data_IF_063519262402
#
_entry.id   IF_063519262402
#
_cell.length_a   1.000
_cell.length_b   1.000
_cell.length_c   1.000
_cell.angle_alpha   90.00
_cell.angle_beta   90.00
_cell.angle_gamma   90.00
#
_symmetry.space_group_name_H-M   'P 1'
#
loop_
_entity.id
_entity.type
_entity.pdbx_description
1 polymer ?
#
# COMPACT_ATOMS: atom_id res chain seq x y z
N UNK A 1 -39.02 -11.21 22.85
CA UNK A 1 -37.52 -11.75 23.50
C UNK A 1 -37.10 -13.29 23.36
N UNK A 2 -37.95 -14.40 23.10
CA UNK A 2 -37.24 -15.58 23.37
C UNK A 2 -36.89 -15.64 22.49
N UNK A 3 -37.62 -15.27 20.93
CA UNK A 3 -36.48 -15.54 19.15
C UNK A 3 -34.70 -14.78 19.68
N UNK A 4 -34.66 -13.74 20.15
CA UNK A 4 -33.35 -12.73 20.14
C UNK A 4 -32.58 -13.56 21.29
N UNK A 5 -33.18 -14.64 22.28
CA UNK A 5 -32.44 -15.35 23.15
C UNK A 5 -31.94 -16.37 22.75
N UNK A 6 -32.58 -17.49 21.62
CA UNK A 6 -32.24 -18.24 21.04
C UNK A 6 -31.10 -17.74 19.59
N UNK A 7 -31.57 -16.96 19.08
CA UNK A 7 -30.55 -16.34 18.26
C UNK A 7 -29.05 -16.03 18.99
N UNK A 8 -29.17 -15.07 19.92
CA UNK A 8 -28.18 -14.72 20.30
C UNK A 8 -27.30 -15.97 21.55
N UNK A 9 -27.74 -17.31 21.58
CA UNK A 9 -27.22 -18.05 22.68
C UNK A 9 -26.23 -18.36 21.96
N UNK A 10 -25.83 -18.75 20.73
CA UNK A 10 -24.83 -19.05 20.23
C UNK A 10 -23.30 -18.56 20.57
N UNK A 11 -23.80 -17.34 21.02
CA UNK A 11 -22.63 -16.44 21.05
C UNK A 11 -22.01 -16.06 22.34
N UNK A 12 -20.96 -16.80 23.33
CA UNK A 12 -20.84 -16.59 24.98
C UNK A 12 -20.58 -15.23 25.14
N UNK A 13 -20.42 -14.59 24.31
CA UNK A 13 -20.52 -12.69 24.36
C UNK A 13 -21.74 -12.12 24.47
N UNK A 14 -22.58 -12.65 23.51
CA UNK A 14 -24.15 -12.54 23.79
C UNK A 14 -24.78 -12.20 24.61
N UNK A 15 -24.51 -13.69 25.19
CA UNK A 15 -24.77 -14.24 26.37
C UNK A 15 -24.49 -13.50 28.23
N UNK A 16 -23.17 -12.63 28.22
CA UNK A 16 -22.84 -11.99 28.68
C UNK A 16 -23.68 -10.54 29.06
N UNK A 17 -23.49 -10.07 27.93
CA UNK A 17 -23.66 -8.40 27.44
C UNK A 17 -25.46 -8.91 27.77
N UNK A 18 -26.50 -9.75 27.55
CA UNK A 18 -27.95 -10.02 27.87
C UNK A 18 -27.94 -10.17 29.61
N UNK A 19 -27.44 -10.98 30.10
CA UNK A 19 -27.27 -11.24 31.99
C UNK A 19 -27.01 -9.78 32.36
N UNK A 20 -25.92 -8.90 31.59
CA UNK A 20 -26.24 -7.25 32.76
C UNK A 20 -26.96 -6.44 31.87
N UNK A 21 -27.19 -6.10 31.14
CA UNK A 21 -28.13 -5.25 30.41
C UNK A 21 -29.87 -5.70 30.84
N UNK A 22 -30.20 -6.87 30.85
CA UNK A 22 -31.45 -7.40 31.26
C UNK A 22 -32.08 -6.65 32.63
N UNK A 23 -31.12 -6.44 33.71
CA UNK A 23 -31.76 -5.51 35.01
C UNK A 23 -31.77 -3.90 34.62
N UNK A 24 -31.12 -3.07 34.20
CA UNK A 24 -31.00 -2.03 33.39
C UNK A 24 -32.13 -1.78 32.71
N UNK A 25 -32.01 -2.76 31.72
CA UNK A 25 -33.26 -2.95 30.41
C UNK A 25 -34.86 -2.49 30.86
N UNK A 26 -34.25 -3.90 31.57
CA UNK A 26 -36.46 -3.84 32.56
C UNK A 26 -36.82 -2.15 33.21
N UNK A 27 -36.34 -1.74 34.13
CA UNK A 27 -36.39 -0.54 34.44
C UNK A 27 -36.15 0.90 33.43
N UNK A 28 -35.44 0.24 32.02
CA UNK A 28 -35.41 1.98 31.31
C UNK A 28 -36.90 1.40 30.50
N UNK A 29 -37.01 0.33 29.98
CA UNK A 29 -38.60 -0.16 29.00
C UNK A 29 -39.83 0.39 30.49
N UNK A 30 -39.83 0.19 31.69
CA UNK A 30 -40.67 0.42 32.46
C UNK A 30 -40.81 2.05 32.41
N UNK A 31 -39.55 2.59 32.58
CA UNK A 31 -39.57 4.19 32.68
C UNK A 31 -40.01 5.08 31.61
N UNK A 32 -39.64 4.66 30.38
CA UNK A 32 -40.16 4.85 29.04
C UNK A 32 -41.56 4.61 28.62
N UNK A 33 -42.11 3.22 29.37
CA UNK A 33 -43.51 3.14 29.37
C UNK A 33 -44.02 3.71 29.93
N UNK A 34 -43.65 4.15 31.38
CA UNK A 34 -44.40 4.82 32.15
C UNK A 34 -44.46 6.46 32.03
N UNK A 35 -43.04 7.13 31.61
CA UNK A 35 -43.70 8.53 30.85
C UNK A 35 -44.57 8.88 29.60
N UNK A 36 -44.30 7.70 28.58
CA UNK A 36 -45.51 7.90 27.36
C UNK A 36 -46.63 7.33 28.03
N UNK A 37 -46.92 6.70 28.71
CA UNK A 37 -48.29 6.26 29.19
C UNK A 37 -48.56 7.38 29.82
N UNK A 38 -48.06 8.30 31.06
CA UNK A 38 -48.25 9.34 31.47
C UNK A 38 -48.85 10.72 30.78
N UNK A 39 -48.05 10.89 29.33
CA UNK A 39 -47.98 11.97 28.24
C UNK A 39 -49.43 11.08 27.69
N UNK A 40 -49.88 10.06 27.18
CA UNK A 40 -51.06 9.73 26.66
C UNK A 40 -52.48 10.11 27.37
N UNK A 41 -52.42 9.47 29.14
CA UNK A 41 -53.12 9.88 29.92
C UNK A 41 -53.54 11.24 30.10
N UNK A 42 -52.59 12.05 30.07
CA UNK A 42 -52.98 13.78 30.48
C UNK A 42 -53.53 14.06 29.14
N UNK A 43 -52.99 13.33 27.77
CA UNK A 43 -53.87 14.02 26.45
C UNK A 43 -55.94 13.41 26.29
N UNK A 44 -55.73 12.64 27.38
CA UNK A 44 -57.25 11.79 27.78
C UNK A 44 -57.81 13.66 27.94
N UNK A 45 -59.44 13.75 27.30
CA UNK A 45 -60.15 14.80 27.74
C UNK A 45 -60.90 14.69 29.40
N UNK A 46 -60.64 13.42 29.66
CA UNK A 46 -61.29 13.50 30.88
C UNK A 46 -61.05 13.31 32.40
N UNK A 47 -59.41 13.78 31.92
CA UNK A 47 -58.26 14.10 33.29
C UNK A 47 -57.98 15.78 32.34
N UNK A 48 -58.35 16.13 31.53
CA UNK A 48 -58.47 18.01 30.73
C UNK A 48 -58.01 18.63 32.46
N UNK A 49 -58.81 18.48 33.37
CA UNK A 49 -58.35 19.24 34.61
C UNK A 49 -57.45 19.50 35.47
N UNK A 50 -56.32 18.77 35.01
CA UNK A 50 -55.05 18.70 34.79
C UNK A 50 -53.92 19.18 34.37
N UNK A 51 -54.38 19.08 32.79
CA UNK A 51 -53.59 19.83 31.73
C UNK A 51 -53.26 21.32 32.61
N UNK A 52 -51.49 21.41 32.41
CA UNK A 52 -51.50 23.16 32.66
C UNK A 52 -51.10 23.23 34.23
N UNK A 53 -51.67 22.04 35.27
CA UNK A 53 -51.13 22.54 36.62
C UNK A 53 -49.31 22.29 36.78
N UNK A 54 -49.12 23.09 37.48
CA UNK A 54 -47.50 23.10 38.08
C UNK A 54 -47.34 21.46 38.23
N UNK A 55 -48.39 20.73 39.01
CA UNK A 55 -47.56 19.79 39.32
C UNK A 55 -47.56 18.37 38.38
N UNK A 56 -48.53 18.79 37.00
CA UNK A 56 -47.99 17.42 36.10
C UNK A 56 -46.56 17.86 35.12
N UNK A 57 -46.38 19.61 34.93
CA UNK A 57 -45.55 19.44 34.53
C UNK A 57 -44.11 18.62 35.27
N UNK A 58 -44.13 19.32 36.34
CA UNK A 58 -43.17 18.81 37.09
C UNK A 58 -42.76 16.98 37.46
N UNK A 59 -44.22 16.28 37.23
CA UNK A 59 -44.14 14.81 36.96
C UNK A 59 -43.87 14.61 35.77
N UNK A 60 -44.22 15.16 34.79
CA UNK A 60 -43.47 14.41 33.64
C UNK A 60 -41.91 14.74 33.43
N UNK A 61 -41.48 15.55 34.23
CA UNK A 61 -40.27 16.38 34.00
C UNK A 61 -39.48 15.31 34.88
N UNK A 62 -39.89 15.03 36.07
CA UNK A 62 -39.33 14.16 36.67
C UNK A 62 -39.11 12.36 36.28
N UNK A 63 -40.72 12.06 35.49
CA UNK A 63 -40.41 11.06 35.07
C UNK A 63 -39.57 10.75 33.74
N UNK A 64 -39.29 11.85 33.09
CA UNK A 64 -38.60 11.95 31.76
C UNK A 64 -36.65 11.69 32.70
N UNK A 65 -36.31 12.55 33.88
CA UNK A 65 -35.22 12.66 34.14
C UNK A 65 -34.93 11.07 34.66
N UNK A 66 -35.74 10.49 34.83
CA UNK A 66 -35.54 9.04 35.59
C UNK A 66 -35.59 7.99 34.14
N UNK A 67 -36.16 8.23 33.25
CA UNK A 67 -36.31 7.45 31.47
C UNK A 67 -34.40 7.82 31.36
N UNK A 68 -34.13 8.88 31.41
CA UNK A 68 -32.32 9.63 31.40
C UNK A 68 -31.62 8.55 31.81
N UNK A 69 -32.00 8.49 32.95
CA UNK A 69 -30.93 8.67 34.24
C UNK A 69 -31.19 6.64 33.41
N UNK A 70 -32.17 6.32 33.83
CA UNK A 70 -32.27 4.83 33.34
C UNK A 70 -31.63 3.87 32.11
N UNK A 71 -31.67 4.76 31.04
CA UNK A 71 -31.10 4.49 29.77
C UNK A 71 -29.46 5.06 29.61
N UNK A 72 -28.95 5.99 30.61
CA UNK A 72 -27.56 6.31 31.32
C UNK A 72 -27.04 4.59 32.02
N UNK A 73 -27.77 4.41 32.64
CA UNK A 73 -27.65 3.39 33.33
C UNK A 73 -27.30 2.14 32.55
N UNK A 74 -28.69 1.98 31.81
CA UNK A 74 -28.16 0.70 30.71
C UNK A 74 -27.12 0.89 29.65
N UNK A 75 -26.45 2.04 29.52
CA UNK A 75 -25.66 2.34 28.73
C UNK A 75 -24.26 2.16 29.30
N UNK A 76 -24.28 2.66 30.16
CA UNK A 76 -23.11 2.39 31.12
C UNK A 76 -23.13 0.56 31.64
N UNK A 77 -23.74 -0.10 32.18
CA UNK A 77 -23.55 -1.51 32.17
C UNK A 77 -23.75 -2.14 30.81
N UNK A 78 -23.95 -1.72 29.33
CA UNK A 78 -23.32 -2.18 28.35
C UNK A 78 -21.82 -1.69 27.73
N UNK A 79 -21.21 -0.97 28.61
CA UNK A 79 -19.83 -0.52 28.19
C UNK A 79 -19.49 -1.74 28.98
N UNK A 80 -19.26 -3.01 29.93
CA UNK A 80 -18.57 -4.15 30.20
C UNK A 80 -18.05 -5.14 29.44
N UNK A 81 -19.47 -5.32 28.06
CA UNK A 81 -19.11 -5.67 26.72
C UNK A 81 -17.36 -6.05 26.34
N UNK A 82 -16.96 -4.75 26.39
CA UNK A 82 -15.22 -4.30 26.08
C UNK A 82 -14.51 -5.18 27.09
N UNK A 83 -14.55 -5.61 28.17
CA UNK A 83 -13.59 -6.44 28.99
C UNK A 83 -14.66 -7.65 29.18
N UNK A 84 -15.78 -8.29 29.16
CA UNK A 84 -16.32 -9.21 28.51
C UNK A 84 -15.53 -10.09 27.72
N UNK A 85 -15.18 -8.89 26.03
CA UNK A 85 -15.04 -9.21 25.01
C UNK A 85 -13.43 -9.86 25.43
N UNK A 86 -12.82 -9.06 25.84
CA UNK A 86 -11.35 -9.22 25.70
C UNK A 86 -11.17 -10.87 26.96
N UNK A 87 -11.67 -10.86 27.91
CA UNK A 87 -11.48 -12.30 28.61
C UNK A 87 -12.09 -13.56 27.48
N UNK A 88 -13.07 -12.96 26.51
CA UNK A 88 -13.48 -14.28 26.36
C UNK A 88 -12.39 -14.79 24.87
N UNK A 89 -11.31 -13.64 24.43
CA UNK A 89 -10.39 -14.01 23.87
C UNK A 89 -9.00 -14.70 24.47
N UNK A 90 -9.00 -14.12 25.81
CA UNK A 90 -8.12 -14.61 26.79
C UNK A 90 -8.01 -16.15 26.75
N UNK A 91 -9.34 -16.80 26.59
CA UNK A 91 -9.35 -18.39 26.93
C UNK A 91 -8.89 -19.09 25.63
N UNK A 92 -9.06 -18.39 24.56
CA UNK A 92 -7.93 -18.62 23.47
C UNK A 92 -6.44 -19.05 23.55
N UNK A 93 -6.22 -17.96 23.77
CA UNK A 93 -4.65 -17.78 23.56
C UNK A 93 -3.90 -17.22 24.69
N UNK A 94 -3.46 -18.32 25.58
CA UNK A 94 -2.46 -18.48 27.04
C UNK A 94 -1.54 -17.43 26.87
N UNK A 95 -0.87 -16.89 25.79
CA UNK A 95 0.59 -16.13 25.95
C UNK A 95 0.59 -14.46 25.66
N UNK A 96 -0.70 -13.99 25.37
CA UNK A 96 -0.61 -12.32 24.75
C UNK A 96 -1.80 -11.75 25.77
N UNK A 97 -2.11 -12.46 26.81
CA UNK A 97 -3.11 -11.70 27.38
C UNK A 97 -2.98 -10.55 27.98
N UNK A 98 -1.94 -10.27 28.89
CA UNK A 98 -1.68 -9.01 29.79
C UNK A 98 -2.29 -7.66 29.09
N UNK A 99 -1.76 -7.41 27.74
CA UNK A 99 -1.99 -6.36 27.19
C UNK A 99 -3.53 -5.70 26.40
N UNK A 100 -3.51 -7.05 26.45
CA UNK A 100 -5.38 -6.73 25.81
C UNK A 100 -6.37 -6.22 26.97
N UNK A 101 -5.79 -7.02 28.01
CA UNK A 101 -6.68 -6.38 29.63
C UNK A 101 -6.86 -4.55 29.56
N UNK A 102 -5.54 -4.24 29.72
CA UNK A 102 -5.22 -3.08 30.42
C UNK A 102 -5.86 -2.14 28.90
N UNK A 103 -6.06 -2.34 27.78
CA UNK A 103 -6.24 -1.82 26.66
C UNK A 103 -8.13 -1.81 26.46
N UNK A 104 -8.93 -3.01 27.25
CA UNK A 104 -10.16 -3.07 27.18
C UNK A 104 -10.60 -2.17 29.16
N UNK A 105 -9.72 -2.12 29.41
CA UNK A 105 -10.42 -1.10 31.08
C UNK A 105 -10.32 -0.08 30.30
N UNK A 106 -9.33 0.65 30.30
CA UNK A 106 -9.33 2.09 29.74
C UNK A 106 -10.32 2.03 28.58
N UNK A 107 -10.67 1.73 27.79
CA UNK A 107 -11.61 2.07 26.59
C UNK A 107 -12.97 1.73 27.05
N UNK A 108 -13.22 1.22 28.07
CA UNK A 108 -14.54 0.79 29.12
C UNK A 108 -14.47 2.32 29.56
N UNK A 109 -13.59 2.43 30.60
CA UNK A 109 -13.71 3.45 31.47
C UNK A 109 -13.98 5.04 30.46
N UNK A 110 -13.42 5.25 29.61
CA UNK A 110 -13.85 6.04 28.75
C UNK A 110 -14.67 6.42 28.33
N UNK A 111 -15.44 4.97 27.85
CA UNK A 111 -16.96 4.85 27.21
C UNK A 111 -18.12 5.30 28.21
N UNK A 112 -17.55 4.57 29.78
CA UNK A 112 -18.43 5.09 30.67
C UNK A 112 -18.51 6.69 31.29
N UNK A 113 -17.66 7.19 31.30
CA UNK A 113 -17.35 8.41 31.34
C UNK A 113 -18.21 9.12 30.26
N UNK A 114 -17.95 9.10 29.19
CA UNK A 114 -18.58 9.46 28.35
C UNK A 114 -20.30 9.22 28.05
N UNK A 115 -20.89 7.80 28.42
CA UNK A 115 -22.09 7.82 28.85
C UNK A 115 -22.73 8.77 29.95
N UNK A 116 -21.81 8.86 30.82
CA UNK A 116 -22.15 9.57 32.24
C UNK A 116 -22.59 11.07 31.24
N UNK A 117 -21.42 11.48 31.02
CA UNK A 117 -21.35 13.09 30.49
C UNK A 117 -22.92 13.06 29.76
N UNK A 118 -23.00 12.06 28.87
CA UNK A 118 -23.82 12.87 28.00
C UNK A 118 -24.85 12.56 28.72
N UNK A 119 -25.70 11.75 29.36
CA UNK A 119 -26.65 11.52 30.16
C UNK A 119 -26.92 12.43 31.14
N UNK A 120 -25.90 13.25 31.94
CA UNK A 120 -26.39 14.08 32.70
C UNK A 120 -26.36 15.53 32.11
N UNK A 121 -25.31 15.60 30.70
CA UNK A 121 -25.85 16.54 30.01
C UNK A 121 -26.89 16.51 29.21
N UNK A 122 -27.85 15.20 29.38
CA UNK A 122 -29.28 15.33 28.87
C UNK A 122 -30.40 15.36 29.86
N UNK A 123 -29.98 15.04 31.13
CA UNK A 123 -30.97 15.70 32.00
C UNK A 123 -30.76 17.15 32.52
N UNK A 124 -29.76 17.72 32.50
CA UNK A 124 -29.75 18.93 32.68
C UNK A 124 -30.86 19.92 31.87
N UNK A 125 -30.44 19.53 30.50
CA UNK A 125 -31.55 20.04 29.31
C UNK A 125 -32.33 20.06 29.04
N UNK A 126 -33.52 19.11 30.10
CA UNK A 126 -34.59 19.18 30.31
C UNK A 126 -34.95 20.45 31.21
N UNK A 127 -34.49 21.23 31.65
CA UNK A 127 -34.97 22.39 32.55
C UNK A 127 -34.75 23.62 31.63
N UNK A 128 -35.53 24.44 31.78
CA UNK A 128 -35.78 25.81 30.77
C UNK A 128 -34.61 26.78 31.02
N UNK A 129 -34.28 26.85 32.26
CA UNK A 129 -33.36 27.86 32.68
C UNK A 129 -31.79 27.21 32.36
N UNK A 130 -31.84 26.35 31.85
CA UNK A 130 -30.09 25.65 31.62
C UNK A 130 -30.38 25.25 29.69
N UNK A 131 -31.44 25.17 29.21
CA UNK A 131 -31.43 25.41 27.92
C UNK A 131 -30.25 26.51 27.22
N UNK A 132 -30.63 27.43 27.37
CA UNK A 132 -29.79 28.03 26.73
C UNK A 132 -28.27 28.39 27.01
N UNK A 133 -27.77 27.93 28.46
CA UNK A 133 -26.22 27.45 28.72
C UNK A 133 -25.75 26.20 28.05
N UNK A 134 -26.75 25.12 27.62
CA UNK A 134 -26.80 24.20 26.99
C UNK A 134 -26.67 24.01 25.50
N UNK A 135 -27.19 24.95 25.09
CA UNK A 135 -26.97 25.21 23.36
C UNK A 135 -25.51 25.63 22.75
N UNK A 136 -25.23 26.81 24.01
CA UNK A 136 -23.88 27.40 23.89
C UNK A 136 -23.01 26.43 24.44
N UNK A 137 -23.04 25.37 25.41
CA UNK A 137 -22.22 24.32 25.18
C UNK A 137 -22.14 23.23 23.93
N UNK A 138 -23.03 22.96 23.47
CA UNK A 138 -23.10 22.11 22.51
C UNK A 138 -22.73 22.43 21.18
N UNK A 139 -22.53 24.24 21.17
CA UNK A 139 -22.25 24.76 20.06
C UNK A 139 -20.49 24.59 19.94
N UNK A 140 -19.72 24.78 21.19
CA UNK A 140 -18.95 24.84 21.12
C UNK A 140 -18.11 23.37 21.66
N UNK A 141 -18.93 21.92 21.92
CA UNK A 141 -18.98 20.58 21.85
C UNK A 141 -18.79 20.28 20.42
N UNK A 142 -19.75 21.12 19.39
CA UNK A 142 -19.41 20.80 17.83
C UNK A 142 -18.39 21.12 17.29
N UNK A 143 -18.02 22.49 17.90
CA UNK A 143 -16.25 23.08 17.11
C UNK A 143 -14.79 22.08 18.17
N UNK A 144 -15.24 21.62 19.34
CA UNK A 144 -14.48 20.57 19.77
C UNK A 144 -14.28 19.26 19.04
N UNK A 145 -15.28 18.83 18.57
CA UNK A 145 -15.57 17.52 17.78
C UNK A 145 -15.23 17.60 16.43
N UNK A 146 -15.10 18.64 16.15
CA UNK A 146 -14.75 18.64 14.81
C UNK A 146 -13.00 18.81 14.46
N UNK A 147 -12.46 19.42 15.64
CA UNK A 147 -11.40 19.43 16.02
C UNK A 147 -10.50 18.50 16.17
N UNK A 148 -11.21 17.60 17.03
CA UNK A 148 -11.07 15.88 17.54
C UNK A 148 -10.84 14.92 15.87
N UNK A 149 -12.33 15.42 15.24
CA UNK A 149 -12.72 14.36 14.08
C UNK A 149 -11.31 14.12 13.24
N UNK A 150 -10.65 16.31 12.93
CA UNK A 150 -9.62 15.97 12.19
C UNK A 150 -8.01 15.54 12.91
N UNK A 151 -7.95 15.60 14.00
CA UNK A 151 -7.23 14.91 14.70
C UNK A 151 -6.96 13.30 14.51
N UNK A 152 -8.17 12.72 14.77
CA UNK A 152 -8.30 11.23 14.57
C UNK A 152 -8.89 10.49 12.69
N UNK A 153 -8.59 11.98 12.31
CA UNK A 153 -8.70 11.60 10.79
C UNK A 153 -7.80 9.76 10.00
N UNK A 154 -6.52 10.49 10.92
CA UNK A 154 -5.14 9.58 9.89
C UNK A 154 -5.45 8.46 10.09
N UNK A 155 -5.98 7.69 11.44
CA UNK A 155 -6.07 6.74 12.41
C UNK A 155 -7.11 5.91 11.92
N UNK A 156 -8.83 6.80 11.55
CA UNK A 156 -9.68 6.09 11.18
C UNK A 156 -9.46 5.93 9.66
N UNK A 157 -8.73 6.40 8.92
CA UNK A 157 -8.20 6.31 7.38
C UNK A 157 -7.79 5.25 7.34
N UNK A 158 -6.63 4.86 8.33
CA UNK A 158 -6.19 3.76 8.43
C UNK A 158 -7.03 2.34 8.90
N UNK A 159 -7.79 2.45 9.45
CA UNK A 159 -9.04 1.56 9.85
C UNK A 159 -10.08 1.15 9.16
N UNK A 160 -10.25 2.35 7.99
CA UNK A 160 -10.69 1.66 6.71
C UNK A 160 -10.41 1.27 5.76
N UNK A 161 -8.99 1.57 5.44
CA UNK A 161 -8.44 1.01 4.48
C UNK A 161 -8.17 -0.18 4.90
N UNK A 162 -7.57 -0.67 5.86
CA UNK A 162 -7.51 -2.15 6.51
C UNK A 162 -8.94 -2.60 6.12
N UNK A 163 -10.01 -2.24 6.49
CA UNK A 163 -11.43 -3.00 6.26
C UNK A 163 -11.75 -2.80 4.64
N UNK A 164 -11.33 -2.18 4.09
CA UNK A 164 -11.40 -1.86 2.78
C UNK A 164 -10.16 -3.06 2.10
N UNK A 165 -9.15 -3.06 2.26
CA UNK A 165 -8.25 -4.70 1.94
C UNK A 165 -8.85 -5.74 1.63
N UNK A 166 -9.48 -5.74 3.32
CA UNK A 166 -10.40 -7.35 4.03
C UNK A 166 -10.95 -7.25 2.81
N UNK A 167 -11.91 -6.14 2.42
CA UNK A 167 -13.50 -6.61 1.64
C UNK A 167 -12.55 -7.16 0.38
N UNK A 168 -12.00 -6.38 -0.51
CA UNK A 168 -11.82 -6.30 -1.94
C UNK A 168 -10.95 -7.23 -1.94
N UNK A 169 -10.31 -7.98 -1.33
CA UNK A 169 -9.40 -8.96 -1.73
C UNK A 169 -7.59 -8.44 -2.74
N UNK A 170 -7.63 -7.39 -2.48
CA UNK A 170 -6.91 -6.45 -3.17
C UNK A 170 -5.35 -7.27 -3.16
N UNK A 171 -4.43 -7.56 -1.60
CA UNK A 171 -4.09 -8.37 -0.99
C UNK A 171 -4.71 -9.51 0.21
N UNK A 172 -3.63 -10.62 -0.29
CA UNK A 172 -3.72 -11.50 0.68
C UNK A 172 -2.67 -12.09 1.57
N UNK A 173 -2.75 -13.00 2.71
CA UNK A 173 -1.39 -13.11 3.13
C UNK A 173 -1.02 -14.34 2.59
N UNK A 174 0.14 -14.30 2.52
CA UNK A 174 1.08 -15.23 1.38
C UNK A 174 1.20 -14.46 -0.20
N UNK A 175 0.62 -13.32 -0.41
CA UNK A 175 1.17 -12.71 -1.44
C UNK A 175 2.45 -11.71 -1.70
N UNK A 176 2.79 -12.28 -2.32
CA UNK A 176 4.50 -11.49 -2.96
C UNK A 176 3.83 -9.76 -3.43
N UNK A 177 4.55 -9.04 -2.81
CA UNK A 177 4.24 -7.56 -3.19
C UNK A 177 5.60 -6.93 -2.96
N UNK A 178 5.80 -5.95 -4.11
CA UNK A 178 6.68 -4.55 -3.80
C UNK A 178 5.80 -3.72 -3.44
N UNK A 179 6.33 -2.97 -2.20
CA UNK A 179 5.76 -1.90 -1.52
C UNK A 179 6.59 -0.98 -0.43
N UNK A 180 6.41 -0.23 0.04
CA UNK A 180 6.96 1.47 0.84
C UNK A 180 8.02 1.63 -0.41
N UNK A 181 8.72 2.96 0.21
CA UNK A 181 9.44 4.22 -0.47
C UNK A 181 10.49 3.51 -1.25
N UNK A 182 10.83 2.74 -0.96
CA UNK A 182 12.30 1.57 -1.41
C UNK A 182 11.65 0.63 -2.35
N UNK A 183 10.70 0.58 -2.88
CA UNK A 183 9.72 -0.51 -3.50
C UNK A 183 10.60 -1.91 -3.10
N UNK A 184 10.87 -2.15 -1.55
CA UNK A 184 11.28 -3.74 -1.16
C UNK A 184 10.56 -4.59 -1.51
N UNK A 185 10.60 -5.90 -2.04
CA UNK A 185 9.98 -7.04 -2.68
C UNK A 185 10.06 -7.86 -1.04
N UNK A 186 8.68 -8.48 -0.92
CA UNK A 186 8.43 -8.95 0.39
C UNK A 186 7.28 -10.06 0.47
N UNK A 187 6.71 -11.26 0.76
CA UNK A 187 5.64 -11.51 1.22
C UNK A 187 4.60 -10.97 1.95
N UNK A 188 3.66 -10.82 2.20
CA UNK A 188 2.53 -10.42 3.24
C UNK A 188 2.47 -11.47 3.94
N UNK A 189 3.10 -11.35 5.67
CA UNK A 189 3.10 -11.65 6.73
C UNK A 189 1.76 -11.99 7.67
N UNK A 190 0.87 -10.72 7.36
CA UNK A 190 0.10 -10.44 8.11
C UNK A 190 -0.67 -9.03 7.92
N UNK A 191 -2.15 -9.35 7.70
CA UNK A 191 -2.83 -7.69 7.57
C UNK A 191 -3.71 -7.62 8.74
N UNK A 192 -3.45 -6.38 9.25
CA UNK A 192 -4.26 -6.01 10.24
C UNK A 192 -5.59 -4.85 9.93
N UNK A 193 -5.91 -4.09 10.99
CA UNK A 193 -6.58 -3.05 10.81
C UNK A 193 -6.18 -1.95 10.29
N UNK A 194 -5.06 -1.74 10.71
CA UNK A 194 -4.96 -0.45 10.50
C UNK A 194 -3.23 -0.35 9.81
N UNK A 195 -2.47 -1.78 9.87
CA UNK A 195 -0.82 -1.75 9.10
C UNK A 195 -0.91 -3.51 8.71
N UNK A 196 -0.54 -3.39 7.62
CA UNK A 196 -0.05 -5.01 6.84
C UNK A 196 1.52 -5.19 7.20
N UNK A 197 1.88 -6.70 7.03
CA UNK A 197 3.22 -6.66 7.63
C UNK A 197 3.64 -7.51 6.16
N UNK A 198 4.98 -6.75 5.79
CA UNK A 198 5.57 -7.78 4.81
C UNK A 198 7.07 -8.33 5.22
N UNK A 199 7.08 -9.16 5.22
CA UNK A 199 8.07 -10.09 5.59
C UNK A 199 9.30 -10.20 4.10
N UNK A 200 10.37 -9.50 3.90
CA UNK A 200 11.39 -9.23 3.05
C UNK A 200 12.38 -10.23 3.30
N UNK A 201 12.58 -10.20 1.96
CA UNK A 201 13.57 -11.26 1.35
C UNK A 201 14.67 -11.83 2.57
N UNK A 202 15.22 -10.62 3.17
CA UNK A 202 16.63 -10.67 4.20
C UNK A 202 15.72 -10.68 5.53
N UNK A 203 15.09 -11.37 6.02
CA UNK A 203 14.37 -11.38 7.45
C UNK A 203 13.70 -10.51 8.14
N UNK A 204 13.85 -9.28 7.24
CA UNK A 204 13.06 -7.68 8.14
C UNK A 204 11.92 -7.41 7.98
N UNK A 205 10.83 -7.16 8.65
CA UNK A 205 9.73 -7.18 8.25
C UNK A 205 9.18 -5.80 8.16
N UNK A 206 8.88 -5.79 6.90
CA UNK A 206 8.18 -4.00 6.60
C UNK A 206 6.71 -3.63 6.90
N UNK A 207 6.81 -3.16 7.95
CA UNK A 207 5.72 -2.53 8.93
C UNK A 207 4.66 -1.25 7.59
N UNK A 208 4.19 -1.49 7.26
CA UNK A 208 3.09 -0.53 5.98
C UNK A 208 1.32 -0.37 6.32
N UNK A 209 1.37 0.83 6.78
CA UNK A 209 -0.08 1.42 6.90
C UNK A 209 -0.97 0.89 5.70
N UNK A 210 -2.06 0.66 5.98
CA UNK A 210 -3.54 0.03 4.86
C UNK A 210 -4.04 0.97 4.28
N UNK A 211 -3.49 2.19 5.05
CA UNK A 211 -3.74 3.54 3.85
C UNK A 211 -2.71 3.68 2.56
N UNK A 212 -1.62 3.41 2.99
CA UNK A 212 -0.49 2.99 1.68
C UNK A 212 -1.55 2.16 0.56
N UNK A 213 -1.61 1.43 0.61
CA UNK A 213 -2.34 -0.13 -0.24
C UNK A 213 -3.37 0.30 -0.56
N UNK A 214 -4.12 1.47 0.03
CA UNK A 214 -5.49 2.18 -1.10
C UNK A 214 -5.08 3.29 -1.76
N UNK A 215 -4.22 4.26 -1.64
CA UNK A 215 -3.72 5.51 -1.71
C UNK A 215 -2.66 5.52 -2.61
N UNK A 216 -1.77 4.55 -2.82
CA UNK A 216 -0.51 4.59 -3.40
C UNK A 216 -0.12 3.74 -4.05
N UNK A 217 0.08 3.27 -5.62
CA UNK A 217 -0.01 2.32 -6.73
C UNK A 217 1.34 1.39 -6.24
N UNK A 218 0.91 0.16 -5.70
CA UNK A 218 1.97 -1.26 -5.38
C UNK A 218 1.54 -2.09 -6.32
N UNK A 219 3.02 -2.97 -6.70
CA UNK A 219 2.91 -4.03 -7.51
C UNK A 219 2.43 -5.61 -6.67
N UNK A 220 1.73 -6.14 -6.65
CA UNK A 220 1.06 -7.68 -6.31
C UNK A 220 1.59 -8.44 -7.57
N UNK A 221 2.74 -9.26 -7.51
CA UNK A 221 3.33 -10.20 -8.23
C UNK A 221 2.90 -11.62 -7.82
N UNK A 222 1.44 -11.85 -7.04
CA UNK A 222 1.01 -13.20 -6.80
C UNK A 222 -0.53 -13.41 -7.06
N UNK A 223 -1.12 -12.04 -7.53
CA UNK A 223 -2.52 -11.93 -6.84
C UNK A 223 -3.53 -12.89 -7.95
N UNK A 224 -2.82 -12.99 -9.11
CA UNK A 224 -3.30 -14.51 -9.83
C UNK A 224 -2.89 -15.12 -10.70
N UNK A 225 -1.73 -15.22 -10.34
CA UNK A 225 -0.43 -16.43 -11.32
C UNK A 225 0.31 -15.88 -10.31
N UNK A 226 1.39 -16.81 -9.96
CA UNK A 226 2.86 -17.02 -9.63
C UNK A 226 4.08 -16.85 -10.48
N UNK A 227 3.55 -17.22 -11.46
CA UNK A 227 4.38 -17.35 -12.80
C UNK A 227 4.72 -15.67 -13.53
N UNK A 228 6.01 -15.45 -13.34
CA UNK A 228 6.67 -14.26 -13.89
C UNK A 228 7.44 -14.22 -15.21
N UNK A 229 7.59 -13.23 -15.53
CA UNK A 229 8.91 -13.07 -17.12
C UNK A 229 9.91 -12.15 -15.45
N UNK A 230 10.81 -12.24 -16.81
CA UNK A 230 11.92 -11.77 -15.91
C UNK A 230 13.24 -11.20 -16.95
N UNK A 231 14.04 -10.74 -16.89
CA UNK A 231 15.39 -10.00 -17.51
C UNK A 231 16.50 -10.37 -17.20
N UNK A 232 17.23 -10.48 -17.82
CA UNK A 232 19.04 -10.40 -17.60
C UNK A 232 19.79 -9.21 -18.72
N UNK A 233 19.76 -8.35 -17.60
CA UNK A 233 20.71 -7.46 -19.35
C UNK A 233 21.82 -7.39 -19.03
N UNK A 234 22.73 -7.87 -19.99
CA UNK A 234 24.33 -7.63 -20.23
C UNK A 234 24.98 -6.71 -21.52
N UNK A 235 25.64 -5.98 -20.93
CA UNK A 235 26.33 -5.19 -22.13
C UNK A 235 27.58 -5.34 -22.55
N UNK A 236 27.50 -5.65 -23.90
CA UNK A 236 28.31 -5.90 -24.80
C UNK A 236 29.10 -5.30 -25.87
N UNK A 237 30.02 -5.79 -26.06
CA UNK A 237 31.02 -5.22 -27.26
C UNK A 237 29.76 -5.14 -28.44
N UNK A 238 29.92 -4.42 -29.67
CA UNK A 238 29.25 -4.42 -30.78
C UNK A 238 29.50 -5.67 -31.85
N UNK A 239 30.95 -6.08 -31.37
CA UNK A 239 31.16 -7.30 -32.38
C UNK A 239 30.64 -9.12 -31.79
N UNK A 240 29.69 -8.73 -30.86
CA UNK A 240 29.29 -9.89 -30.24
C UNK A 240 27.97 -10.36 -30.97
N UNK A 241 28.62 -11.90 -31.01
CA UNK A 241 27.66 -13.01 -31.89
C UNK A 241 26.53 -13.03 -31.22
N UNK A 242 25.59 -12.46 -31.94
CA UNK A 242 24.42 -12.46 -30.93
C UNK A 242 23.63 -13.69 -31.58
N UNK A 243 23.81 -14.53 -32.74
CA UNK A 243 23.64 -15.99 -32.75
C UNK A 243 23.67 -16.92 -31.77
N UNK A 244 25.16 -16.77 -32.01
CA UNK A 244 25.44 -18.13 -30.76
C UNK A 244 25.29 -17.42 -29.01
N UNK A 245 25.01 -16.33 -28.69
CA UNK A 245 24.62 -15.81 -27.91
C UNK A 245 22.82 -16.31 -27.47
N UNK A 246 22.51 -16.36 -28.68
CA UNK A 246 20.86 -16.83 -28.66
C UNK A 246 20.89 -18.86 -28.64
N UNK A 247 21.40 -18.96 -29.49
CA UNK A 247 21.85 -20.68 -29.45
C UNK A 247 22.63 -20.91 -27.74
N UNK A 248 23.22 -19.94 -27.04
CA UNK A 248 23.35 -20.69 -25.60
C UNK A 248 22.77 -20.25 -24.70
N UNK A 249 21.97 -18.85 -24.92
CA UNK A 249 20.49 -18.98 -23.76
C UNK A 249 19.39 -20.11 -23.80
N UNK A 250 19.72 -20.74 -25.51
CA UNK A 250 18.53 -21.46 -25.39
C UNK A 250 19.14 -22.90 -25.16
N UNK A 251 20.27 -23.34 -24.92
CA UNK A 251 20.57 -24.46 -24.37
C UNK A 251 20.80 -24.28 -23.26
N UNK A 252 21.28 -23.36 -21.89
CA UNK A 252 21.43 -22.83 -20.69
C UNK A 252 19.69 -23.53 -20.08
N UNK A 253 19.06 -22.57 -20.85
CA UNK A 253 16.87 -22.89 -20.10
C UNK A 253 16.64 -24.26 -20.33
N UNK A 254 16.86 -25.23 -21.24
CA UNK A 254 16.96 -26.44 -21.71
C UNK A 254 17.80 -27.53 -20.70
N UNK A 255 18.97 -26.79 -19.84
CA UNK A 255 19.84 -27.45 -18.80
C UNK A 255 19.07 -27.44 -17.24
N UNK A 256 18.23 -26.39 -17.01
CA UNK A 256 17.69 -26.12 -16.14
C UNK A 256 16.45 -26.16 -15.39
N UNK A 257 16.05 -27.30 -14.39
CA UNK A 257 14.34 -26.94 -13.92
C UNK A 257 13.86 -25.58 -13.67
N UNK A 258 14.59 -24.18 -13.29
CA UNK A 258 14.24 -23.27 -12.73
C UNK A 258 13.30 -22.53 -14.28
N UNK A 259 13.63 -22.93 -14.91
CA UNK A 259 12.80 -22.35 -16.56
C UNK A 259 11.11 -23.06 -16.29
N UNK A 260 10.38 -22.38 -16.56
CA UNK A 260 9.01 -23.05 -16.97
C UNK A 260 8.69 -23.59 -18.32
N UNK A 261 9.36 -23.11 -19.23
CA UNK A 261 9.32 -23.75 -20.88
C UNK A 261 8.17 -23.07 -21.34
N UNK A 262 7.46 -21.78 -20.88
CA UNK A 262 6.56 -20.84 -21.64
C UNK A 262 7.29 -19.90 -22.40
N UNK A 263 8.21 -19.09 -22.33
CA UNK A 263 8.55 -17.75 -22.84
C UNK A 263 10.23 -17.75 -22.53
N UNK A 264 10.69 -17.31 -23.72
CA UNK A 264 12.36 -17.06 -23.64
C UNK A 264 12.67 -15.65 -24.72
N UNK A 265 13.41 -15.05 -24.45
CA UNK A 265 13.82 -14.39 -25.82
C UNK A 265 15.34 -13.26 -25.86
N UNK A 266 15.65 -13.45 -27.15
CA UNK A 266 17.33 -12.55 -26.75
C UNK A 266 16.89 -11.40 -28.18
N UNK A 267 17.23 -10.29 -27.20
CA UNK A 267 17.10 -9.43 -28.17
C UNK A 267 18.32 -7.56 -27.81
N UNK A 268 18.48 -6.99 -28.56
CA UNK A 268 19.07 -5.87 -28.07
C UNK A 268 18.38 -4.72 -28.56
N UNK A 269 18.54 -4.22 -26.84
CA UNK A 269 17.28 -2.96 -26.35
C UNK A 269 17.97 -1.85 -26.65
N UNK A 270 19.04 -1.78 -25.98
CA UNK A 270 19.93 -0.19 -26.31
C UNK A 270 21.38 -0.28 -26.84
N UNK A 271 21.91 0.76 -27.55
CA UNK A 271 23.26 0.84 -27.76
C UNK A 271 23.59 2.41 -27.42
N UNK A 272 25.06 2.16 -26.96
CA UNK A 272 25.98 3.37 -26.96
C UNK A 272 27.06 3.13 -27.59
N UNK A 273 28.13 4.27 -27.44
CA UNK A 273 28.72 4.50 -28.43
C UNK A 273 30.65 3.14 -28.22
N UNK A 274 30.41 2.46 -27.33
CA UNK A 274 30.87 1.09 -26.86
C UNK A 274 30.23 0.12 -26.63
N UNK A 275 28.99 0.07 -26.52
CA UNK A 275 28.28 -1.01 -25.96
C UNK A 275 27.16 -1.32 -26.45
N UNK A 276 26.65 -2.50 -26.85
CA UNK A 276 24.89 -2.65 -26.71
C UNK A 276 24.15 -3.83 -25.80
N UNK A 277 23.45 -3.22 -24.95
CA UNK A 277 22.46 -3.85 -24.23
C UNK A 277 21.94 -4.82 -24.62
N UNK A 278 22.33 -6.15 -24.45
CA UNK A 278 21.83 -7.35 -24.65
C UNK A 278 20.61 -7.93 -23.60
N UNK A 279 19.17 -8.02 -23.79
CA UNK A 279 18.71 -8.72 -23.11
C UNK A 279 17.87 -9.72 -23.14
N UNK A 280 18.25 -10.61 -22.05
CA UNK A 280 17.82 -12.00 -21.70
C UNK A 280 16.35 -12.02 -21.51
N UNK A 281 15.40 -12.28 -22.04
CA UNK A 281 13.97 -12.14 -21.28
C UNK A 281 13.25 -14.07 -21.27
N UNK A 282 13.37 -14.16 -19.72
CA UNK A 282 12.78 -15.57 -19.31
C UNK A 282 11.56 -15.73 -18.57
N UNK A 283 11.03 -16.61 -18.39
CA UNK A 283 9.51 -16.77 -17.54
C UNK A 283 10.16 -17.76 -16.15
N UNK A 284 9.55 -17.58 -15.72
CA UNK A 284 9.59 -18.85 -14.18
C UNK A 284 8.13 -19.26 -13.34
N UNK A 285 8.60 -20.15 -12.84
CA UNK A 285 7.02 -20.45 -12.19
C UNK A 285 6.62 -19.54 -10.95
N UNK A 286 7.35 -19.01 -10.14
CA UNK A 286 7.12 -17.89 -9.16
C UNK A 286 8.14 -16.55 -9.32
N UNK A 287 8.29 -15.97 -7.97
CA UNK A 287 9.24 -14.93 -8.20
C UNK A 287 10.44 -15.53 -7.18
N UNK A 288 10.47 -16.49 -6.78
CA UNK A 288 11.94 -17.15 -6.06
C UNK A 288 12.50 -18.15 -7.27
N UNK A 289 11.92 -18.74 -8.06
CA UNK A 289 12.58 -19.79 -9.18
C UNK A 289 12.93 -18.76 -10.40
N UNK A 290 12.44 -17.38 -10.20
CA UNK A 290 13.28 -16.47 -11.68
C UNK A 290 14.09 -15.57 -10.92
N UNK A 291 14.33 -15.56 -9.82
CA UNK A 291 15.73 -14.34 -8.78
C UNK A 291 16.51 -15.93 -9.26
N UNK A 292 16.38 -16.80 -8.82
CA UNK A 292 17.52 -18.16 -9.12
C UNK A 292 17.50 -18.13 -10.56
N UNK A 293 16.85 -17.99 -11.53
CA UNK A 293 17.17 -18.01 -12.73
C UNK A 293 18.19 -17.21 -13.17
N UNK A 294 17.98 -16.08 -12.98
CA UNK A 294 18.37 -14.79 -13.65
C UNK A 294 19.66 -14.71 -13.00
N UNK A 295 19.58 -14.59 -12.03
CA UNK A 295 21.10 -15.32 -11.03
C UNK A 295 22.05 -16.30 -11.87
N UNK A 296 21.53 -17.64 -12.14
CA UNK A 296 22.09 -18.61 -12.87
C UNK A 296 22.62 -18.11 -14.65
N UNK A 297 21.65 -17.51 -15.21
CA UNK A 297 21.41 -17.20 -16.49
C UNK A 297 22.65 -16.22 -17.03
N UNK A 298 22.62 -14.93 -15.50
CA UNK A 298 24.06 -14.04 -15.70
C UNK A 298 25.38 -15.05 -15.44
N UNK A 299 25.41 -15.86 -14.44
CA UNK A 299 26.58 -16.29 -14.74
C UNK A 299 27.21 -16.85 -15.32
N UNK A 300 26.42 -18.09 -16.09
CA UNK A 300 26.71 -19.05 -16.80
C UNK A 300 27.49 -18.65 -18.40
N UNK A 301 26.07 -16.97 -18.39
CA UNK A 301 27.00 -15.87 -19.74
C UNK A 301 27.67 -15.94 -19.77
N UNK A 302 28.05 -14.67 -18.61
CA UNK A 302 29.34 -14.58 -18.42
C UNK A 302 30.44 -15.28 -18.39
N UNK A 303 30.25 -16.27 -17.87
CA UNK A 303 31.53 -17.48 -17.67
C UNK A 303 31.57 -17.81 -19.47
N UNK A 304 30.71 -18.01 -20.13
CA UNK A 304 30.66 -18.40 -21.59
C UNK A 304 31.42 -17.65 -22.57
N UNK A 305 30.77 -16.68 -22.14
CA UNK A 305 31.48 -15.17 -22.63
C UNK A 305 32.93 -14.78 -22.60
N UNK A 306 33.93 -14.90 -21.17
CA UNK A 306 34.90 -14.50 -21.09
C UNK A 306 35.70 -15.82 -21.31
N UNK A 307 35.12 -17.46 -21.69
CA UNK A 307 36.40 -18.50 -22.04
C UNK A 307 36.07 -18.63 -23.59
N UNK A 308 34.80 -18.58 -24.47
CA UNK A 308 34.65 -18.70 -25.76
C UNK A 308 34.26 -17.20 -26.51
N UNK A 309 33.94 -16.61 -26.06
CA UNK A 309 33.99 -15.31 -27.22
C UNK A 309 34.41 -14.05 -26.16
N UNK A 310 35.44 -13.87 -25.77
CA UNK A 310 36.34 -12.90 -25.51
C UNK A 310 36.63 -11.36 -26.18
N UNK A 311 35.72 -11.68 -27.44
CA UNK A 311 35.56 -10.04 -27.98
C UNK A 311 34.46 -9.65 -27.81
N UNK A 312 33.35 -10.48 -27.53
CA UNK A 312 31.94 -9.54 -26.93
C UNK A 312 31.90 -8.90 -25.60
N UNK A 313 33.33 -9.08 -24.99
CA UNK A 313 33.55 -7.98 -23.91
C UNK A 313 33.72 -7.12 -24.22
N UNK A 314 33.41 -5.57 -23.12
CA UNK A 314 33.26 -4.05 -23.49
C UNK A 314 34.62 -3.94 -23.60
N UNK A 315 35.26 -3.39 -24.67
CA UNK A 315 36.87 -2.83 -24.97
C UNK A 315 36.49 -0.97 -24.96
N UNK A 316 37.13 -0.59 -24.41
CA UNK A 316 37.23 0.75 -24.41
C UNK A 316 38.32 1.03 -26.04
N UNK A 317 37.88 1.69 -26.94
CA UNK A 317 38.29 2.00 -28.07
C UNK A 317 39.35 3.36 -28.13
N UNK A 318 40.60 3.48 -27.75
CA UNK A 318 41.05 4.64 -27.52
C UNK A 318 42.10 4.67 -29.18
N UNK A 319 41.27 5.97 -29.96
CA UNK A 319 41.76 5.82 -31.12
C UNK A 319 43.10 7.15 -30.21
N UNK A 320 44.81 6.78 -30.50
CA UNK A 320 45.53 7.83 -30.05
C UNK A 320 44.82 8.94 -31.19
N UNK A 321 44.54 10.36 -30.94
CA UNK A 321 44.13 11.51 -31.52
C UNK A 321 45.53 11.70 -32.50
N UNK A 322 45.95 11.26 -33.54
CA UNK A 322 46.74 11.38 -35.11
C UNK A 322 46.45 12.95 -35.09
N UNK A 323 46.95 13.79 -34.97
CA UNK A 323 46.50 15.06 -35.69
C UNK A 323 46.35 14.86 -37.71
N UNK A 324 45.82 13.92 -37.77
CA UNK A 324 44.88 14.09 -39.04
C UNK A 324 44.73 15.18 -39.01
N UNK A 325 45.58 16.20 -40.14
CA UNK A 325 45.27 17.15 -41.07
C UNK A 325 44.22 16.89 -41.46
N UNK A 326 43.19 16.94 -41.20
CA UNK A 326 41.93 17.00 -41.84
C UNK A 326 41.82 18.17 -42.86
N UNK A 327 42.43 17.81 -44.19
CA UNK A 327 42.10 19.18 -45.21
C UNK A 327 40.89 18.86 -45.16
N UNK A 328 39.91 20.08 -44.85
CA UNK A 328 38.86 20.65 -44.73
C UNK A 328 38.59 20.45 -45.98
N UNK A 329 38.16 19.52 -47.01
CA UNK A 329 37.78 19.39 -48.42
C UNK A 329 36.15 18.28 -47.83
N UNK A 330 35.79 18.33 -47.22
CA UNK A 330 34.41 17.75 -47.01
C UNK A 330 33.61 19.00 -47.07
N UNK A 331 33.93 19.67 -48.66
CA UNK A 331 32.90 20.52 -49.43
C UNK A 331 31.58 20.27 -49.07
N UNK A 332 30.90 20.70 -48.63
CA UNK A 332 29.07 20.72 -48.41
C UNK A 332 28.51 20.26 -49.84
N UNK A 333 29.20 20.54 -51.01
CA UNK A 333 29.31 19.47 -52.20
C UNK A 333 29.62 18.13 -52.34
N UNK A 334 30.85 17.46 -51.57
CA UNK A 334 30.84 15.99 -51.38
C UNK A 334 29.22 15.62 -50.89
N UNK A 335 28.49 16.08 -49.65
CA UNK A 335 28.07 15.26 -49.00
C UNK A 335 26.61 15.93 -49.47
N UNK A 336 26.27 17.07 -50.47
CA UNK A 336 25.20 16.62 -51.47
C UNK A 336 25.07 16.01 -52.84
N UNK A 337 26.39 15.98 -52.60
CA UNK A 337 26.38 14.06 -53.98
C UNK A 337 26.06 12.93 -53.64
N UNK A 338 26.70 12.69 -52.26
CA UNK A 338 26.57 11.67 -51.74
C UNK A 338 24.53 11.05 -51.25
N UNK A 339 24.22 12.73 -50.79
CA UNK A 339 22.79 12.19 -50.49
C UNK A 339 22.25 11.87 -51.82
N UNK A 340 22.69 12.62 -52.69
CA UNK A 340 21.73 12.59 -54.05
C UNK A 340 21.99 11.43 -54.69
N UNK A 341 23.52 10.76 -54.30
CA UNK A 341 23.30 9.34 -54.91
C UNK A 341 22.74 8.30 -54.21
N UNK A 342 22.67 8.33 -52.75
CA UNK A 342 21.60 7.51 -51.60
C UNK A 342 20.25 7.83 -52.33
N UNK A 343 19.83 9.75 -52.19
CA UNK A 343 18.26 9.13 -52.92
C UNK A 343 18.12 8.81 -54.03
N UNK A 344 18.99 9.01 -55.46
CA UNK A 344 19.00 8.03 -56.57
C UNK A 344 18.35 7.04 -56.67
N UNK A 345 18.83 6.02 -55.39
CA UNK A 345 19.40 4.55 -55.15
C UNK A 345 17.81 4.32 -54.97
N UNK A 346 17.07 5.41 -53.80
CA UNK A 346 15.57 5.07 -53.64
C UNK A 346 14.52 5.35 -54.63
N UNK A 347 15.11 6.32 -55.22
CA UNK A 347 14.07 6.41 -56.82
C UNK A 347 13.71 5.40 -58.17
N UNK A 348 13.85 4.25 -58.02
CA UNK A 348 14.21 3.05 -59.14
C UNK A 348 13.21 2.23 -58.72
N UNK A 349 12.57 2.48 -58.17
CA UNK A 349 11.46 1.51 -57.61
C UNK A 349 9.67 2.05 -57.55
N UNK A 350 9.62 3.47 -57.91
CA UNK A 350 8.59 4.00 -58.41
C UNK A 350 8.06 4.94 -59.77
N UNK A 351 8.77 4.56 -60.62
CA UNK A 351 8.71 4.91 -61.70
C UNK A 351 7.09 3.89 -62.33
N UNK A 352 5.66 4.30 -62.29
CA UNK A 352 4.98 3.68 -62.88
C UNK A 352 3.38 4.74 -62.05
N UNK A 353 3.18 5.79 -62.35
CA UNK A 353 2.07 6.35 -62.38
C UNK A 353 1.74 7.60 -62.34
N UNK A 354 1.35 7.97 -63.17
CA UNK A 354 0.39 9.61 -63.28
C UNK A 354 0.59 11.03 -62.99
N UNK A 355 1.30 11.57 -63.91
CA UNK A 355 0.78 12.54 -64.35
C UNK A 355 -0.54 13.58 -63.90
N UNK A 356 -0.37 14.74 -63.64
CA UNK A 356 -1.86 15.81 -63.76
C UNK A 356 -1.51 17.11 -62.87
N UNK A 357 -1.53 17.61 -62.76
CA UNK A 357 -1.73 19.09 -62.58
C UNK A 357 -1.23 20.27 -61.50
N UNK A 358 -0.48 21.40 -61.83
CA UNK A 358 -0.54 22.74 -62.09
C UNK A 358 -0.99 23.09 -60.54
N UNK A 359 -0.08 24.56 -60.12
CA UNK A 359 -0.51 25.48 -59.66
C UNK A 359 -0.77 25.93 -58.37
N UNK A 360 0.04 26.64 -57.82
CA UNK A 360 0.72 28.46 -57.50
C UNK A 360 0.10 28.49 -56.47
N UNK A 361 0.72 29.13 -55.71
CA UNK A 361 0.93 30.67 -54.73
C UNK A 361 1.56 30.12 -53.79
N UNK A 362 2.41 31.05 -53.22
CA UNK A 362 2.54 32.25 -52.63
C UNK A 362 2.14 32.91 -51.59
N UNK A 363 3.37 32.96 -50.47
CA UNK A 363 3.20 34.15 -49.52
C UNK A 363 3.86 33.75 -48.03
N UNK A 364 5.13 34.32 -48.51
CA UNK A 364 5.88 35.06 -46.80
C UNK A 364 4.90 36.36 -46.73
N UNK A 365 5.40 36.76 -45.56
CA UNK A 365 6.50 36.72 -44.42
C UNK A 365 5.84 37.11 -42.74
N UNK A 366 6.84 36.72 -41.94
CA UNK A 366 7.62 38.16 -41.28
C UNK A 366 6.75 38.29 -39.88
N UNK A 367 6.70 38.19 -38.71
CA UNK A 367 7.86 38.90 -37.86
C UNK A 367 7.48 38.47 -36.08
N UNK A 368 9.18 38.14 -35.80
CA UNK A 368 9.40 39.29 -34.47
C UNK A 368 8.70 38.78 -33.29
N UNK A 369 9.75 39.10 -32.27
CA UNK A 369 9.73 39.37 -31.01
C UNK A 369 9.90 38.34 -30.22
N UNK A 370 11.18 38.25 -29.43
CA UNK A 370 11.94 39.28 -28.76
C UNK A 370 11.19 39.12 -27.08
N UNK A 371 11.81 38.75 -26.01
CA UNK A 371 12.74 39.09 -25.04
C UNK A 371 12.51 38.31 -23.32
N UNK A 372 13.81 37.54 -23.09
CA UNK A 372 14.09 38.37 -22.15
C UNK A 372 13.77 38.22 -20.58
N UNK A 373 15.30 37.67 -19.84
CA UNK A 373 15.76 38.07 -18.64
C UNK A 373 15.97 36.83 -18.02
N UNK A 374 17.26 36.32 -17.56
CA UNK A 374 18.31 37.29 -16.79
C UNK A 374 17.28 36.43 -15.22
N UNK A 375 18.11 35.86 -14.36
CA UNK A 375 19.50 35.74 -13.88
C UNK A 375 19.42 35.18 -12.41
N UNK A 376 20.42 35.26 -11.87
CA UNK A 376 20.96 34.85 -10.19
C UNK A 376 20.62 33.78 -9.32
N UNK A 377 21.49 33.26 -8.78
CA UNK A 377 22.46 33.38 -8.27
C UNK A 377 22.80 32.38 -7.06
N UNK A 378 23.73 32.44 -6.80
CA UNK A 378 24.34 32.21 -5.22
C UNK A 378 24.18 30.42 -4.56
N UNK A 379 25.30 30.11 -4.62
CA UNK A 379 26.25 29.76 -3.35
C UNK A 379 25.90 28.37 -2.70
N UNK A 380 27.03 27.52 -2.50
CA UNK A 380 27.77 26.53 -2.29
C UNK A 380 27.40 26.87 -0.31
N UNK A 381 27.63 25.51 0.28
CA UNK A 381 28.08 25.52 1.48
C UNK A 381 28.46 23.86 1.57
N UNK A 382 29.44 23.67 1.68
CA UNK A 382 30.42 21.94 1.85
C UNK A 382 30.73 22.38 3.14
N UNK A 383 30.38 20.85 4.28
CA UNK A 383 30.48 20.66 5.41
C UNK A 383 30.58 19.20 4.96
N UNK A 384 32.24 19.20 5.22
CA UNK A 384 32.63 17.35 5.45
C UNK A 384 32.42 16.70 6.85
N UNK A 385 32.07 15.77 7.18
CA UNK A 385 32.30 14.68 8.42
C UNK A 385 32.51 13.27 7.51
N UNK A 386 33.77 13.18 8.45
CA UNK A 386 34.43 11.67 8.13
C UNK A 386 33.54 10.90 9.14
N UNK A 387 33.23 9.62 8.70
CA UNK A 387 32.92 8.54 9.63
C UNK A 387 33.43 7.12 8.71
N UNK A 388 34.11 6.41 9.51
CA UNK A 388 34.62 5.34 9.28
C UNK A 388 33.63 4.13 8.80
N UNK A 389 33.16 3.42 7.84
CA UNK A 389 32.42 2.16 7.72
C UNK A 389 33.47 1.01 8.20
N UNK A 390 33.12 0.00 9.12
CA UNK A 390 33.87 -1.19 9.49
C UNK A 390 34.02 -2.25 8.52
N UNK A 391 34.75 -2.91 7.94
CA UNK A 391 35.38 -3.46 6.71
C UNK A 391 34.74 -5.01 6.82
N UNK A 392 33.96 -5.27 5.93
CA UNK A 392 33.25 -6.44 4.90
C UNK A 392 34.73 -7.85 4.91
N UNK A 393 33.91 -8.94 5.77
CA UNK A 393 34.95 -10.22 5.82
C UNK A 393 35.30 -10.25 4.25
N UNK A 394 36.19 -10.58 4.13
CA UNK A 394 37.21 -11.54 3.41
C UNK A 394 36.93 -13.04 2.91
N UNK A 395 36.04 -13.09 2.01
CA UNK A 395 36.04 -14.57 1.66
C UNK A 395 33.96 -14.90 1.41
N UNK A 396 34.01 -15.10 0.15
CA UNK A 396 32.34 -15.96 0.22
C UNK A 396 32.45 -17.46 0.55
N UNK A 397 33.11 -18.02 0.51
CA UNK A 397 34.06 -19.39 0.60
C UNK A 397 33.25 -19.86 1.80
N UNK A 398 33.51 -19.19 2.84
CA UNK A 398 33.69 -19.35 4.44
C UNK A 398 31.90 -19.28 4.58
N UNK A 399 31.50 -18.77 4.11
CA UNK A 399 30.01 -18.26 4.38
C UNK A 399 29.02 -19.48 3.74
N UNK A 400 29.02 -20.03 2.47
CA UNK A 400 28.84 -20.91 1.95
C UNK A 400 28.80 -22.42 2.52
N UNK A 401 30.19 -22.40 3.46
CA UNK A 401 30.25 -23.61 3.77
C UNK A 401 29.51 -23.76 5.81
N UNK A 402 29.21 -22.93 6.27
CA UNK A 402 28.66 -22.89 7.76
C UNK A 402 26.90 -22.92 7.25
N UNK A 403 26.49 -22.08 5.72
CA UNK A 403 25.28 -22.86 6.06
C UNK A 403 24.86 -24.09 5.63
N UNK A 404 25.26 -24.49 4.55
CA UNK A 404 25.96 -26.06 4.12
C UNK A 404 25.80 -26.99 5.71
N UNK A 405 26.42 -26.71 6.34
CA UNK A 405 26.61 -27.47 7.87
C UNK A 405 25.52 -27.24 8.68
N UNK A 406 24.77 -25.86 8.88
CA UNK A 406 23.71 -26.33 10.12
C UNK A 406 22.29 -27.01 8.96
N UNK A 407 22.49 -26.90 7.74
CA UNK A 407 21.17 -27.42 6.98
C UNK A 407 21.22 -29.26 7.14
N UNK A 408 22.32 -29.76 7.51
CA UNK A 408 22.65 -31.06 7.55
C UNK A 408 22.50 -31.52 9.03
N UNK A 409 22.72 -30.73 9.61
CA UNK A 409 22.79 -30.56 11.55
C UNK A 409 21.17 -30.53 11.48
N UNK A 410 20.29 -29.68 11.40
CA UNK A 410 18.90 -29.25 11.25
C UNK A 410 18.14 -31.15 10.84
N UNK A 411 18.74 -31.34 9.55
CA UNK A 411 18.54 -32.68 8.99
C UNK A 411 18.57 -34.34 10.04
N UNK A 412 19.68 -33.95 10.64
CA UNK A 412 20.01 -34.88 12.19
C UNK A 412 19.32 -35.35 12.87
N UNK A 413 18.98 -33.65 13.30
CA UNK A 413 17.70 -33.65 14.50
C UNK A 413 15.88 -34.06 14.29
N UNK A 414 15.76 -34.51 12.95
CA UNK A 414 14.47 -34.87 12.76
C UNK A 414 14.50 -36.40 12.25
N UNK A 415 15.48 -36.89 12.24
CA UNK A 415 15.25 -38.47 12.34
C UNK A 415 15.68 -39.10 13.96
#
# INVERSE_FOLDING_TARGET
>A
SIVVRKALAKSAMASSILARVRRPGHFTFAAWGAWIGLGIALVNPHLSDWEGSALTAVLMRMFLIIAIGCLTWMGYAAAWVFEDAAKARQNADQGRSRRFETRAQVLRRFTQGLIVLIGVAAAIGTFEAARHAMTTILASAGVISVIFGLAAQQTLGNVFAGMQLAFTDAIRVGDVVVAGEKKETGSVEEITLSYVVVHIWDERRLIVPCRYFTQTPFENWTRRASAQLGTVELKLDWSAPMALIRAKVEQLLNSTDLWDGRTWGVQVTDSTENTVTVRVLVSAKNSGHLSDLRAYMREQLISWIVAEQPWARPVQRIEPRQTVTVEQDMSQERIARLAAELAGISGTNEAGAASGATASHAGSPASAGEQSGAATGGAASAISASGAAPAAPKDPIHAARMVAARRKAKRARRR
#
